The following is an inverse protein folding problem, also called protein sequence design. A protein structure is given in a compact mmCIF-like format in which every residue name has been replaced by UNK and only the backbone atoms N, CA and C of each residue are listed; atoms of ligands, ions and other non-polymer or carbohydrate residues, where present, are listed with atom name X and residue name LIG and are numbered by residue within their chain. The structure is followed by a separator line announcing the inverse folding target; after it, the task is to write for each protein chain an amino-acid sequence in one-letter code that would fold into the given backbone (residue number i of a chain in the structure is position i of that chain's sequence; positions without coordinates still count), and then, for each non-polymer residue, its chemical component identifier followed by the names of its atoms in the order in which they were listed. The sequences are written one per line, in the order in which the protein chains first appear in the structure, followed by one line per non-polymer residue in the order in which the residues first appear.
data_IF_310536582026
#
_entry.id   IF_310536582026
#
_cell.length_a   1.000
_cell.length_b   1.000
_cell.length_c   1.000
_cell.angle_alpha   90.00
_cell.angle_beta   90.00
_cell.angle_gamma   90.00
#
_symmetry.space_group_name_H-M   'P 1'
#
loop_
_entity.id
_entity.type
_entity.pdbx_description
1 polymer ?
#
# COMPACT_ATOMS: atom_id res chain seq x y z
N UNK A 1 -27.95 -7.42 -1.59
CA UNK A 1 -27.19 -6.88 -1.83
C UNK A 1 -25.87 -7.18 -1.79
N UNK A 2 -24.98 -7.20 -2.66
CA UNK A 2 -23.85 -7.47 -2.76
C UNK A 2 -22.94 -6.96 -1.63
N UNK A 3 -21.85 -7.78 -1.38
CA UNK A 3 -21.50 -7.43 -0.26
C UNK A 3 -20.06 -6.64 -1.34
N UNK A 4 -19.52 -5.64 -0.22
CA UNK A 4 -17.97 -4.72 -1.19
C UNK A 4 -17.05 -5.18 -0.53
N UNK A 5 -16.32 -5.66 -1.47
CA UNK A 5 -14.64 -5.60 -1.35
C UNK A 5 -13.35 -4.05 -1.53
N UNK A 6 -13.41 -4.30 -0.73
CA UNK A 6 -12.36 -2.92 -1.00
C UNK A 6 -10.99 -3.60 -1.30
N UNK A 7 -9.96 -2.62 -2.33
CA UNK A 7 -8.75 -3.42 -2.67
C UNK A 7 -7.92 -2.16 -2.62
N UNK A 8 -6.85 -2.11 -1.96
CA UNK A 8 -6.07 -0.90 -1.64
C UNK A 8 -4.89 -1.12 -1.95
N UNK A 9 -4.48 -0.32 -2.96
CA UNK A 9 -2.65 -0.34 -3.58
C UNK A 9 -1.96 0.41 -1.94
N UNK A 10 -1.52 -0.56 -1.08
CA UNK A 10 -0.76 0.05 0.20
C UNK A 10 0.38 0.50 -0.51
N UNK A 11 1.30 0.33 -1.47
CA UNK A 11 2.15 0.79 -1.48
C UNK A 11 2.48 1.81 -2.42
N UNK A 12 1.21 2.02 -3.05
CA UNK A 12 0.90 3.55 -3.38
C UNK A 12 1.16 4.05 -2.43
N UNK A 13 0.23 4.14 -1.98
CA UNK A 13 0.29 5.11 -0.35
C UNK A 13 1.22 5.10 0.14
N UNK A 14 2.31 4.10 0.64
CA UNK A 14 3.40 4.16 1.32
C UNK A 14 4.65 5.19 0.15
N UNK A 15 4.60 5.10 -0.67
CA UNK A 15 5.38 6.02 -1.71
C UNK A 15 4.92 7.33 -1.14
N UNK A 16 3.75 7.49 -1.89
CA UNK A 16 2.87 9.08 -1.85
C UNK A 16 3.40 9.87 0.14
N UNK A 17 3.17 8.60 1.05
CA UNK A 17 2.98 9.28 2.27
C UNK A 17 4.68 9.38 2.79
N UNK A 18 5.79 8.68 2.28
CA UNK A 18 7.06 9.03 2.46
C UNK A 18 7.60 10.49 1.62
N UNK A 19 6.94 10.76 0.48
CA UNK A 19 7.04 11.99 -0.15
C UNK A 19 6.47 12.92 0.08
N UNK A 20 5.47 12.81 0.58
CA UNK A 20 4.61 13.85 1.21
C UNK A 20 5.29 15.06 2.62
N UNK A 21 5.88 14.10 2.97
CA UNK A 21 5.98 14.81 4.36
C UNK A 21 7.60 14.87 4.74
N UNK A 22 8.33 15.97 5.28
CA UNK A 22 9.78 16.21 5.68
C UNK A 22 10.30 14.83 6.23
N UNK A 23 11.62 14.35 6.41
CA UNK A 23 11.99 13.50 6.93
C UNK A 23 11.87 13.80 8.87
N UNK A 24 10.99 12.87 9.30
CA UNK A 24 10.84 12.25 10.55
C UNK A 24 11.44 11.40 11.13
N UNK A 25 11.96 11.19 12.45
CA UNK A 25 12.84 10.24 13.12
C UNK A 25 12.05 10.04 14.54
N UNK A 26 11.84 8.61 15.15
CA UNK A 26 12.02 8.26 16.06
C UNK A 26 12.63 8.83 17.12
N UNK A 27 12.24 8.83 18.39
CA UNK A 27 13.83 9.00 19.29
C UNK A 27 14.59 8.39 19.71
N UNK A 28 14.69 7.09 18.64
CA UNK A 28 15.56 6.09 18.67
C UNK A 28 16.64 5.79 17.37
N UNK A 29 15.80 7.38 16.11
CA UNK A 29 16.75 8.04 15.44
C UNK A 29 16.26 6.79 14.09
N UNK A 30 14.98 5.52 14.49
CA UNK A 30 14.52 5.43 13.00
C UNK A 30 13.35 6.32 12.14
N UNK A 31 13.47 6.65 10.96
CA UNK A 31 13.05 7.27 9.88
C UNK A 31 11.00 6.62 10.18
N UNK A 32 10.44 7.89 10.41
CA UNK A 32 8.97 7.28 10.48
C UNK A 32 8.03 8.14 9.92
N UNK A 33 8.19 8.76 8.82
CA UNK A 33 7.62 10.09 8.37
C UNK A 33 6.38 8.74 7.33
N UNK A 34 7.17 7.93 6.45
CA UNK A 34 5.80 7.04 6.02
C UNK A 34 4.92 6.27 6.77
N UNK A 35 5.26 5.99 7.73
CA UNK A 35 4.57 5.13 8.66
C UNK A 35 3.66 6.64 9.08
N UNK A 36 3.97 7.62 9.59
CA UNK A 36 3.25 8.56 10.08
C UNK A 36 2.13 9.23 9.23
N UNK A 37 2.68 9.37 8.13
CA UNK A 37 1.50 9.65 6.59
C UNK A 37 0.70 8.56 6.52
N UNK A 38 1.48 7.35 6.44
CA UNK A 38 0.45 6.21 5.82
C UNK A 38 -0.66 6.01 6.79
N UNK A 39 -0.29 5.91 7.69
CA UNK A 39 -1.05 5.77 9.35
C UNK A 39 -2.32 6.47 9.24
N UNK A 40 -2.03 8.01 8.36
CA UNK A 40 -3.05 8.81 8.57
C UNK A 40 -3.98 9.13 7.81
N UNK A 41 -3.21 9.09 6.51
CA UNK A 41 -3.92 8.72 5.35
C UNK A 41 -4.56 6.90 5.49
N UNK A 42 -4.26 5.89 6.42
CA UNK A 42 -5.61 4.84 6.69
C UNK A 42 -6.91 5.18 7.27
N UNK A 43 -6.25 5.78 8.57
CA UNK A 43 -7.39 5.95 8.95
C UNK A 43 -8.61 6.68 8.59
N UNK A 44 -8.24 8.01 8.26
CA UNK A 44 -9.01 8.90 6.79
C UNK A 44 -9.64 7.93 6.28
N UNK A 45 -9.06 6.95 5.40
CA UNK A 45 -9.66 6.05 3.97
C UNK A 45 -10.49 5.11 5.03
N UNK A 46 -10.09 4.65 6.00
CA UNK A 46 -10.94 3.56 6.75
C UNK A 46 -12.48 4.09 7.25
N UNK A 47 -12.38 5.48 7.70
CA UNK A 47 -13.59 6.15 8.25
C UNK A 47 -14.69 6.56 6.96
N UNK A 48 -13.89 6.79 5.62
CA UNK A 48 -14.90 7.15 4.70
C UNK A 48 -15.41 6.12 3.63
N UNK A 49 -14.76 5.04 3.55
CA UNK A 49 -15.47 3.69 2.93
C UNK A 49 -16.28 2.76 3.72
N UNK A 50 -17.02 2.42 3.31
CA UNK A 50 -17.95 1.19 3.36
C UNK A 50 -17.61 -0.12 2.85
N UNK A 51 -16.96 -0.62 3.67
CA UNK A 51 -16.25 -1.88 3.08
C UNK A 51 -16.70 -3.27 3.55
N UNK A 52 -17.50 -4.17 3.21
CA UNK A 52 -17.28 -5.90 3.99
C UNK A 52 -16.27 -6.27 4.13
N UNK A 53 -15.44 -6.38 3.34
CA UNK A 53 -14.18 -6.77 3.42
C UNK A 53 -13.19 -5.58 2.75
N UNK A 54 -11.96 -5.66 3.34
CA UNK A 54 -11.13 -4.43 2.65
C UNK A 54 -9.81 -5.52 2.65
N UNK A 55 -8.89 -5.02 1.92
CA UNK A 55 -7.70 -6.29 1.43
C UNK A 55 -6.58 -5.10 0.98
N UNK A 56 -5.38 -4.96 1.65
CA UNK A 56 -4.79 -4.05 1.59
C UNK A 56 -3.28 -4.79 0.81
N UNK A 57 -2.88 -4.31 -0.74
CA UNK A 57 -2.42 -5.10 -1.05
C UNK A 57 -0.88 -4.27 -1.56
N UNK A 58 0.41 -4.85 -1.25
CA UNK A 58 1.51 -4.40 -1.32
C UNK A 58 2.66 -5.11 -2.41
N UNK A 59 3.37 -4.19 -3.06
CA UNK A 59 4.45 -4.78 -3.90
C UNK A 59 5.62 -5.74 -2.82
N UNK A 60 5.71 -6.72 -3.85
CA UNK A 60 6.27 -7.82 -2.72
C UNK A 60 7.64 -7.04 -2.24
N UNK A 61 8.60 -7.15 -1.43
CA UNK A 61 9.41 -6.39 -1.01
C UNK A 61 10.31 -6.94 -1.81
N UNK A 62 10.55 -7.78 -3.02
CA UNK A 62 11.58 -7.86 -4.00
C UNK A 62 11.39 -7.14 -5.10
N UNK A 63 10.93 -6.13 -4.79
CA UNK A 63 11.43 -4.78 -5.83
C UNK A 63 12.86 -4.78 -6.11
N UNK A 64 13.15 -4.63 -5.36
CA UNK A 64 14.83 -5.48 -5.87
C UNK A 64 15.19 -6.17 -6.84
N UNK A 65 14.94 -7.67 -6.40
CA UNK A 65 14.52 -8.01 -7.22
C UNK A 65 14.18 -8.15 -8.17
N UNK A 66 13.48 -7.13 -8.75
CA UNK A 66 12.83 -7.31 -10.08
C UNK A 66 14.15 -6.18 -10.72
N UNK A 67 14.95 -5.07 -9.83
CA UNK A 67 15.51 -3.82 -10.10
C UNK A 67 17.33 -4.93 -10.49
N UNK A 68 17.14 -6.08 -10.07
CA UNK A 68 18.22 -6.91 -10.49
C UNK A 68 18.16 -7.57 -12.13
N UNK A 69 16.77 -7.80 -12.10
CA UNK A 69 16.17 -8.27 -13.42
C UNK A 69 16.21 -7.39 -14.43
N UNK A 70 15.87 -6.57 -14.57
CA UNK A 70 15.55 -5.63 -15.53
C UNK A 70 16.05 -4.57 -14.83
N UNK A 71 17.35 -4.00 -15.15
CA UNK A 71 18.03 -2.58 -14.06
C UNK A 71 17.77 -1.27 -15.46
N UNK A 72 17.47 -1.20 -16.91
CA UNK A 72 16.73 -1.04 -17.28
C UNK A 72 15.52 -0.72 -17.15
N UNK A 73 14.73 -1.48 -17.36
CA UNK A 73 13.45 -1.41 -16.87
C UNK A 73 13.00 -0.08 -15.64
N UNK A 74 13.64 0.07 -15.14
CA UNK A 74 13.27 1.19 -14.08
C UNK A 74 14.38 2.73 -14.30
N UNK A 75 14.89 2.39 -15.81
CA UNK A 75 15.70 3.45 -15.87
C UNK A 75 15.53 4.93 -15.16
N UNK A 76 14.23 5.57 -15.57
CA UNK A 76 13.36 6.51 -14.76
C UNK A 76 13.08 6.44 -13.41
N UNK A 77 13.31 5.51 -13.08
CA UNK A 77 12.99 4.82 -11.50
C UNK A 77 13.64 5.01 -10.62
N UNK A 78 13.56 5.55 -9.20
CA UNK A 78 14.38 5.73 -8.45
C UNK A 78 14.38 4.26 -7.60
N UNK A 79 15.90 3.84 -7.21
CA UNK A 79 15.69 2.70 -6.24
C UNK A 79 14.89 3.29 -5.10
N UNK A 80 14.37 2.47 -3.93
CA UNK A 80 13.75 2.66 -2.66
C UNK A 80 14.90 3.15 -2.00
N UNK A 81 13.82 4.67 -1.58
CA UNK A 81 15.10 5.39 -0.47
C UNK A 81 15.14 4.74 0.77
N UNK A 82 16.71 4.91 0.94
CA UNK A 82 17.20 4.25 2.49
C UNK A 82 16.57 4.12 3.50
N UNK A 83 16.23 5.71 3.92
CA UNK A 83 14.99 6.13 4.87
C UNK A 83 13.98 5.39 4.90
N UNK A 84 13.36 4.85 3.50
CA UNK A 84 12.15 3.91 3.77
C UNK A 84 12.43 2.59 3.92
N UNK A 85 13.46 1.90 3.55
CA UNK A 85 13.67 0.62 3.63
C UNK A 85 13.33 0.16 5.11
N UNK A 86 13.74 0.90 6.55
CA UNK A 86 12.76 0.42 7.69
C UNK A 86 11.36 0.49 8.05
N UNK A 87 11.18 1.07 7.20
CA UNK A 87 9.72 1.52 7.63
C UNK A 87 8.83 0.79 7.06
N UNK A 88 9.02 0.21 6.02
CA UNK A 88 7.95 -0.78 5.39
C UNK A 88 7.36 -2.30 6.81
N UNK A 89 8.00 -2.63 7.54
CA UNK A 89 8.03 -3.60 8.13
C UNK A 89 7.08 -2.65 9.54
N UNK A 90 7.31 -1.36 9.56
CA UNK A 90 6.12 -0.91 10.84
C UNK A 90 5.00 -0.61 10.03
N UNK A 91 5.38 -0.12 8.92
CA UNK A 91 3.80 0.11 7.98
C UNK A 91 2.69 -0.83 8.49
N UNK A 92 3.87 -2.44 7.70
CA UNK A 92 2.74 -3.65 8.05
C UNK A 92 2.24 -3.97 9.38
N UNK A 93 2.97 -3.31 10.49
CA UNK A 93 2.36 -3.59 11.62
C UNK A 93 0.84 -2.74 11.71
N UNK A 94 1.26 -1.37 11.53
CA UNK A 94 0.10 -0.48 11.58
C UNK A 94 -1.07 -1.01 10.66
N UNK A 95 -0.64 -1.56 9.72
CA UNK A 95 -1.80 -2.43 9.08
C UNK A 95 -2.83 -3.11 9.55
N UNK A 96 -1.78 -3.93 10.70
CA UNK A 96 -2.77 -5.34 11.26
C UNK A 96 -3.26 -4.50 12.48
N UNK A 97 -2.55 -3.42 12.97
CA UNK A 97 -2.90 -2.45 14.44
C UNK A 97 -4.15 -2.16 14.19
N UNK A 98 -4.90 -1.80 12.48
CA UNK A 98 -6.19 -1.07 12.31
C UNK A 98 -6.88 -2.33 11.63
N UNK A 99 -6.75 -3.39 12.31
CA UNK A 99 -7.15 -4.60 12.17
C UNK A 99 -7.40 -5.09 10.54
N UNK A 100 -6.73 -4.23 9.70
CA UNK A 100 -6.85 -4.63 8.10
C UNK A 100 -6.41 -5.65 7.49
N UNK A 101 -6.39 -6.57 7.08
CA UNK A 101 -5.96 -7.64 5.87
C UNK A 101 -4.93 -6.91 5.12
N UNK A 102 -3.47 -7.69 4.99
CA UNK A 102 -2.75 -7.28 3.61
C UNK A 102 -2.11 -8.54 3.25
N UNK A 103 -1.29 -8.42 1.99
CA UNK A 103 -1.24 -9.60 0.77
C UNK A 103 0.04 -8.52 0.36
N UNK A 104 1.20 -9.43 0.57
CA UNK A 104 2.32 -9.28 -1.05
C UNK A 104 2.29 -10.41 -1.33
N UNK A 105 2.54 -10.62 -3.17
CA UNK A 105 3.10 -12.02 -3.02
C UNK A 105 4.40 -11.75 -4.10
N UNK A 106 5.44 -12.77 -4.04
CA UNK A 106 6.35 -12.82 -4.24
C UNK A 106 6.46 -13.09 -5.89
N UNK A 107 7.32 -12.03 -6.66
CA UNK A 107 6.99 -11.98 -8.23
C UNK A 107 5.61 -11.19 -8.69
N UNK A 108 4.42 -10.38 -7.73
CA UNK A 108 3.62 -9.97 -8.63
C UNK A 108 3.72 -8.15 -7.91
N UNK A 109 2.88 -7.26 -8.66
CA UNK A 109 2.91 -6.12 -7.50
C UNK A 109 1.63 -5.55 -7.46
N UNK A 110 1.23 -4.91 -6.70
CA UNK A 110 -0.14 -4.48 -6.20
C UNK A 110 -1.10 -4.52 -7.20
N UNK A 111 -0.27 -3.84 -8.24
CA UNK A 111 -1.94 -3.59 -9.76
C UNK A 111 -2.08 -5.04 -9.93
N UNK A 112 -1.49 -5.52 -9.89
CA UNK A 112 -1.80 -7.37 -10.45
C UNK A 112 -2.77 -8.14 -9.66
N UNK A 113 -2.21 -7.84 -8.13
CA UNK A 113 -3.05 -8.26 -7.39
C UNK A 113 -4.54 -7.64 -7.26
N UNK A 114 -4.45 -6.49 -7.09
CA UNK A 114 -5.55 -5.78 -7.42
C UNK A 114 -6.56 -6.29 -8.37
N UNK A 115 -6.21 -6.24 -9.55
CA UNK A 115 -6.87 -6.60 -10.63
C UNK A 115 -7.36 -8.14 -10.45
N UNK A 116 -6.51 -9.06 -9.69
CA UNK A 116 -6.96 -10.52 -9.74
C UNK A 116 -7.99 -10.65 -8.93
N UNK A 117 -7.50 -10.11 -7.49
CA UNK A 117 -9.02 -10.52 -6.42
C UNK A 117 -10.09 -9.66 -6.86
N UNK A 118 -9.83 -8.25 -7.84
CA UNK A 118 -11.07 -7.76 -8.12
C UNK A 118 -12.16 -8.73 -9.51
N UNK A 119 -11.17 -9.29 -9.56
CA UNK A 119 -12.10 -10.16 -10.52
C UNK A 119 -12.74 -11.57 -9.75
N UNK A 120 -11.98 -11.77 -8.83
CA UNK A 120 -12.07 -13.27 -8.33
C UNK A 120 -13.46 -12.54 -7.36
N UNK A 121 -13.73 -11.13 -6.67
CA UNK A 121 -14.36 -10.97 -5.99
C UNK A 121 -15.68 -10.53 -6.97
N UNK A 122 -15.93 -9.94 -8.38
CA UNK A 122 -17.26 -10.22 -8.92
C UNK A 122 -17.49 -11.60 -9.19
N UNK A 123 -16.78 -12.17 -9.57
CA UNK A 123 -16.89 -13.74 -9.89
C UNK A 123 -17.70 -14.62 -8.42
N UNK A 124 -17.31 -14.01 -7.38
CA UNK A 124 -18.29 -14.56 -6.25
C UNK A 124 -19.50 -13.81 -5.74
N UNK A 125 -19.93 -12.54 -6.61
CA UNK A 125 -21.00 -12.24 -6.18
C UNK A 125 -21.06 -10.27 -5.76
N UNK A 126 -19.51 -10.19 -5.17
CA UNK A 126 -18.99 -9.22 -4.67
C UNK A 126 -18.73 -7.90 -5.48
N UNK A 127 -19.16 -6.94 -5.07
CA UNK A 127 -19.07 -5.64 -5.53
C UNK A 127 -17.42 -5.39 -5.50
N UNK A 128 -16.64 -4.97 -6.29
CA UNK A 128 -15.35 -4.96 -6.10
C UNK A 128 -15.03 -3.20 -5.98
N UNK A 129 -13.82 -2.64 -5.28
CA UNK A 129 -13.67 -1.16 -5.31
C UNK A 129 -12.19 -1.02 -5.18
N UNK A 130 -11.26 -0.26 -5.89
CA UNK A 130 -9.99 -0.63 -5.92
C UNK A 130 -9.74 1.07 -5.79
N UNK A 131 -8.62 1.36 -4.60
CA UNK A 131 -8.33 2.27 -4.62
C UNK A 131 -6.41 2.37 -4.74
N UNK A 132 -6.43 2.91 -5.56
CA UNK A 132 -4.99 3.12 -5.79
C UNK A 132 -4.74 4.54 -6.09
N UNK A 133 -2.71 4.78 -5.87
CA UNK A 133 -2.44 6.19 -5.95
C UNK A 133 -3.36 7.60 -5.71
N UNK A 134 -4.60 7.32 -4.85
CA UNK A 134 -5.36 8.18 -4.91
C UNK A 134 -4.96 9.37 -4.17
N UNK A 135 -5.50 10.99 -4.90
CA UNK A 135 -5.49 11.82 -4.28
C UNK A 135 -6.93 11.64 -3.34
N UNK A 136 -6.59 11.16 -2.14
CA UNK A 136 -7.95 11.35 -1.17
C UNK A 136 -8.05 12.68 -1.50
N UNK A 137 -9.38 12.89 -1.97
CA UNK A 137 -10.15 13.97 -1.95
C UNK A 137 -10.20 14.89 -0.58
N UNK A 138 -9.04 15.75 -1.23
CA UNK A 138 -9.31 16.70 -0.19
C UNK A 138 -10.45 17.16 0.69
N UNK A 139 -11.44 16.63 0.19
CA UNK A 139 -12.35 16.66 0.80
C UNK A 139 -13.05 15.75 1.86
#
# INVERSE_FOLDING_TARGET
MNKRVCLIDGSGYIFRAFYALPPLTSPDGIPVNAVYGFTNMFMRLTQKIKCDYSLVLFDAKRQNFRNEIFPDYKGTRKEIPEDLIPQFDIIHQAVKALNLHYLDMEGYEADDLIATYADMALKAGCDAVSYTHLTLPTT
#
